data_IF_868236265952
#
_entry.id   IF_868236265952
#
_cell.length_a   1.000
_cell.length_b   1.000
_cell.length_c   1.000
_cell.angle_alpha   90.00
_cell.angle_beta   90.00
_cell.angle_gamma   90.00
#
_symmetry.space_group_name_H-M   'P 1'
#
loop_
_entity.id
_entity.type
_entity.pdbx_description
1 polymer ?
#
# COMPACT_ATOMS: atom_id res chain seq x y z
N UNK A 1 -14.60 6.35 -9.79
CA UNK A 1 -13.69 5.98 -10.80
C UNK A 1 -12.87 4.79 -10.23
N UNK A 2 -12.41 4.12 -10.94
CA UNK A 2 -12.08 3.01 -10.69
C UNK A 2 -9.91 3.43 -10.59
N UNK A 3 -9.65 2.52 -9.16
CA UNK A 3 -7.98 2.85 -9.12
C UNK A 3 -7.39 2.58 -10.70
N UNK A 4 -7.04 3.37 -11.53
CA UNK A 4 -5.95 2.36 -12.50
C UNK A 4 -4.86 2.43 -12.29
N UNK A 5 -4.08 1.47 -13.14
CA UNK A 5 -2.54 1.07 -13.00
C UNK A 5 -2.01 2.63 -13.26
N UNK A 6 -2.02 3.84 -13.57
CA UNK A 6 -1.47 4.24 -13.75
C UNK A 6 -1.88 5.64 -12.49
N UNK A 7 -2.36 5.76 -11.79
CA UNK A 7 -3.08 6.37 -10.60
C UNK A 7 -1.89 5.36 -9.71
N UNK A 8 -1.71 4.32 -9.23
CA UNK A 8 -0.93 3.73 -8.52
C UNK A 8 0.60 3.79 -9.38
N UNK A 9 0.68 3.99 -10.62
CA UNK A 9 2.54 4.27 -10.92
C UNK A 9 2.83 5.46 -10.37
N UNK A 10 1.61 6.53 -10.36
CA UNK A 10 1.76 8.19 -10.24
C UNK A 10 2.17 8.16 -8.84
N UNK A 11 2.00 7.65 -8.06
CA UNK A 11 1.72 7.44 -6.37
C UNK A 11 3.07 6.93 -5.91
N UNK A 12 3.64 5.93 -7.06
CA UNK A 12 4.50 5.14 -6.49
C UNK A 12 5.80 6.35 -7.15
N UNK A 13 5.78 7.18 -8.03
CA UNK A 13 6.76 7.96 -8.57
C UNK A 13 6.85 8.98 -7.97
N UNK A 14 5.88 9.80 -7.36
CA UNK A 14 6.05 11.02 -6.01
C UNK A 14 6.62 10.48 -4.87
N UNK A 15 6.25 9.60 -4.43
CA UNK A 15 7.06 8.53 -3.22
C UNK A 15 8.30 8.98 -3.53
N UNK A 16 8.71 7.80 -4.37
CA UNK A 16 10.01 7.63 -4.99
C UNK A 16 10.55 9.07 -5.28
N UNK A 17 10.30 10.18 -6.02
CA UNK A 17 10.69 11.18 -6.19
C UNK A 17 10.96 11.94 -4.47
N UNK A 18 10.21 11.76 -3.92
CA UNK A 18 10.41 12.21 -2.44
C UNK A 18 12.03 11.48 -1.42
N UNK A 19 12.35 10.75 -1.79
CA UNK A 19 13.06 9.79 -1.20
C UNK A 19 12.27 8.27 -0.40
N UNK A 20 11.36 8.17 -0.31
CA UNK A 20 10.52 7.19 0.20
C UNK A 20 11.07 6.09 -1.03
N UNK A 21 11.50 5.15 -0.52
CA UNK A 21 11.42 3.61 -1.04
C UNK A 21 10.17 2.79 -1.10
N UNK A 22 9.17 3.05 -2.17
CA UNK A 22 8.14 2.80 -2.45
C UNK A 22 7.65 1.54 -3.43
N UNK A 23 6.73 0.69 -3.42
CA UNK A 23 6.67 -0.39 -4.53
C UNK A 23 4.95 -0.11 -4.74
N UNK A 24 4.54 0.23 -5.64
CA UNK A 24 3.40 0.10 -6.09
C UNK A 24 2.71 -1.09 -6.88
N UNK A 25 1.29 -1.50 -6.06
CA UNK A 25 0.76 -3.01 -7.05
C UNK A 25 -0.67 -2.17 -7.03
N UNK A 26 -0.66 -3.14 -8.29
CA UNK A 26 -2.12 -3.04 -9.05
C UNK A 26 -2.72 -4.84 -8.38
N UNK A 27 -3.72 -5.05 -7.80
CA UNK A 27 -4.17 -6.15 -7.26
C UNK A 27 -5.55 -6.33 -7.97
N UNK A 28 -6.28 -7.35 -8.08
CA UNK A 28 -7.34 -8.67 -8.45
C UNK A 28 -7.76 -9.13 -7.41
N UNK A 29 -8.67 -9.37 -6.53
CA UNK A 29 -9.51 -10.42 -6.43
C UNK A 29 -9.34 -11.33 -6.65
N UNK A 30 -8.26 -12.03 -6.20
CA UNK A 30 -7.96 -13.45 -7.09
C UNK A 30 -6.57 -14.10 -6.54
N UNK A 31 -6.85 -15.40 -6.13
CA UNK A 31 -5.78 -15.95 -5.40
C UNK A 31 -3.95 -15.84 -5.88
N UNK A 32 -3.61 -15.64 -7.02
CA UNK A 32 -2.77 -15.17 -7.71
C UNK A 32 -1.99 -13.90 -6.98
N UNK A 33 -2.89 -13.06 -7.05
CA UNK A 33 -2.65 -11.76 -6.37
C UNK A 33 -2.01 -11.69 -4.86
N UNK A 34 -2.75 -12.55 -3.94
CA UNK A 34 -2.33 -12.62 -2.89
C UNK A 34 -0.73 -13.55 -2.86
N UNK A 35 -0.43 -14.02 -3.52
CA UNK A 35 0.96 -15.02 -3.69
C UNK A 35 1.56 -13.66 -4.16
N UNK A 36 1.49 -12.63 -4.73
CA UNK A 36 2.42 -11.89 -4.97
C UNK A 36 2.09 -10.48 -3.99
N UNK A 37 1.82 -10.31 -3.30
CA UNK A 37 1.32 -9.34 -2.30
C UNK A 37 2.47 -10.06 -1.27
N UNK A 38 2.00 -11.27 -0.68
CA UNK A 38 3.05 -12.25 -0.01
C UNK A 38 4.33 -11.81 -0.73
N UNK A 39 4.74 -12.28 -1.58
CA UNK A 39 6.04 -12.43 -2.29
C UNK A 39 6.36 -11.15 -2.19
N UNK A 40 6.04 -9.93 -2.15
CA UNK A 40 6.64 -8.30 -2.59
C UNK A 40 6.78 -8.09 -1.20
N UNK A 41 6.17 -8.23 -0.01
CA UNK A 41 6.10 -8.64 1.17
C UNK A 41 7.19 -8.83 2.04
N UNK A 42 7.64 -9.98 1.45
CA UNK A 42 8.97 -10.78 1.94
C UNK A 42 9.84 -10.33 1.29
N UNK A 43 10.02 -8.87 0.33
CA UNK A 43 11.07 -8.83 -0.82
C UNK A 43 12.15 -8.28 0.40
N UNK A 44 11.66 -7.33 1.51
CA UNK A 44 12.07 -6.65 2.63
C UNK A 44 11.77 -6.64 3.59
N UNK A 45 12.15 -5.66 4.91
CA UNK A 45 11.29 -5.12 6.13
C UNK A 45 10.35 -3.77 5.16
N UNK A 46 9.85 -4.08 4.98
CA UNK A 46 8.90 -2.65 4.73
C UNK A 46 8.00 -1.78 5.78
N UNK A 47 8.01 -0.80 6.03
CA UNK A 47 7.46 -0.33 7.35
C UNK A 47 6.05 0.13 7.13
N UNK A 48 5.42 -0.24 5.86
CA UNK A 48 3.89 0.25 5.76
C UNK A 48 3.53 -0.53 4.78
N UNK A 49 2.29 -0.57 4.53
CA UNK A 49 1.52 -0.94 3.90
C UNK A 49 -0.06 0.36 3.54
N UNK A 50 -0.33 0.72 2.41
CA UNK A 50 -1.12 1.45 1.97
C UNK A 50 -2.17 0.42 1.14
N UNK A 51 -3.45 0.72 1.75
CA UNK A 51 -4.42 -0.52 0.56
C UNK A 51 -5.76 0.61 0.16
N UNK A 52 -5.71 0.46 -1.12
CA UNK A 52 -6.53 1.47 -1.70
C UNK A 52 -7.96 1.36 -1.59
N UNK A 53 -8.52 2.58 -2.00
CA UNK A 53 -10.44 2.21 -1.36
C UNK A 53 -11.09 1.53 -1.95
N UNK A 54 -10.74 0.87 -3.44
CA UNK A 54 -11.51 -0.10 -3.75
C UNK A 54 -11.69 -1.42 -3.40
N UNK A 55 -10.26 -1.68 -2.66
CA UNK A 55 -10.17 -2.70 -1.82
C UNK A 55 -11.01 -2.90 -0.41
N UNK A 56 -10.81 -1.40 -0.36
CA UNK A 56 -11.69 -1.28 1.37
C UNK A 56 -13.02 -1.98 1.11
N UNK A 57 -13.85 -1.64 0.59
CA UNK A 57 -15.33 -1.67 0.39
C UNK A 57 -15.36 -2.98 -0.04
N UNK A 58 -14.69 -3.73 -0.36
CA UNK A 58 -15.02 -5.31 0.08
C UNK A 58 -14.49 -6.12 1.05
N UNK A 59 -15.07 -6.32 2.16
CA UNK A 59 -14.60 -6.48 3.40
C UNK A 59 -14.01 -7.65 3.84
N UNK A 60 -14.01 -8.82 3.13
CA UNK A 60 -13.36 -10.16 2.96
C UNK A 60 -12.22 -9.87 2.16
N UNK A 61 -11.98 -9.35 1.02
CA UNK A 61 -11.00 -9.09 0.33
C UNK A 61 -9.99 -8.23 0.85
N UNK A 62 -10.48 -7.21 1.87
CA UNK A 62 -9.84 -6.56 2.54
C UNK A 62 -9.17 -7.37 3.61
N UNK A 63 -9.91 -7.81 4.58
CA UNK A 63 -9.23 -8.98 5.34
C UNK A 63 -8.67 -9.70 5.14
N UNK A 64 -8.77 -10.35 4.15
CA UNK A 64 -7.52 -11.61 3.42
C UNK A 64 -6.38 -11.08 3.13
N UNK A 65 -6.43 -9.68 2.67
CA UNK A 65 -5.07 -8.71 2.27
C UNK A 65 -4.22 -8.50 3.60
N UNK A 66 -5.10 -8.12 4.48
CA UNK A 66 -4.02 -7.81 5.77
C UNK A 66 -3.80 -9.35 6.52
N UNK A 67 -4.69 -10.27 6.32
CA UNK A 67 -4.11 -11.47 7.05
C UNK A 67 -3.08 -11.98 6.15
N UNK A 68 -3.01 -12.09 4.60
CA UNK A 68 -2.04 -12.16 3.95
C UNK A 68 -0.37 -11.14 4.47
N UNK A 69 -0.75 -10.34 4.45
CA UNK A 69 0.65 -9.20 4.67
C UNK A 69 0.91 -9.66 6.54
N UNK A 70 0.23 -9.51 7.47
CA UNK A 70 0.45 -9.94 8.89
C UNK A 70 1.04 -11.60 8.70
N UNK A 71 0.93 -12.54 8.38
CA UNK A 71 1.61 -14.09 7.86
C UNK A 71 2.57 -13.53 7.35
N UNK A 72 2.67 -12.41 6.24
CA UNK A 72 4.88 -12.21 5.91
C UNK A 72 5.24 -11.73 6.31
N UNK A 73 4.94 -10.27 6.65
CA UNK A 73 5.65 -9.68 7.67
C UNK A 73 4.67 -8.76 8.37
N UNK A 74 4.82 -9.40 9.78
CA UNK A 74 3.90 -9.10 10.97
C UNK A 74 4.39 -7.62 11.58
N UNK A 75 5.28 -6.90 11.00
CA UNK A 75 5.86 -5.59 11.37
C UNK A 75 5.55 -4.18 10.78
N UNK A 76 4.75 -4.73 8.87
CA UNK A 76 4.25 -4.08 8.73
C UNK A 76 3.09 -3.14 9.17
N UNK A 77 3.52 -1.71 8.82
CA UNK A 77 2.01 -0.74 10.13
C UNK A 77 1.05 -0.67 8.55
N UNK A 78 -0.51 -0.70 8.66
CA UNK A 78 -1.20 -0.35 8.47
C UNK A 78 -1.42 1.10 8.16
N UNK A 79 -1.66 1.17 6.94
CA UNK A 79 -1.77 2.86 6.87
C UNK A 79 -2.85 3.60 6.30
N UNK A 80 -3.64 3.92 7.12
CA UNK A 80 -5.09 4.66 6.96
C UNK A 80 -4.55 5.98 6.04
N UNK A 81 -5.65 6.14 4.93
CA UNK A 81 -5.71 7.62 4.33
C UNK A 81 -6.86 7.34 3.43
N UNK A 82 -7.75 8.88 3.01
CA UNK A 82 -8.41 8.91 3.17
C UNK A 82 -9.01 8.85 1.01
N UNK A 83 -7.46 9.22 0.36
CA UNK A 83 -7.56 8.98 -1.20
C UNK A 83 -6.54 8.95 -1.47
N UNK A 84 -6.09 8.98 -2.60
CA UNK A 84 -4.77 8.98 -3.08
C UNK A 84 -4.06 10.25 -3.04
N UNK A 85 -4.40 11.48 -2.88
CA UNK A 85 -4.03 12.78 -2.57
C UNK A 85 -3.67 12.24 -1.09
N UNK A 86 -4.41 11.89 -0.36
CA UNK A 86 -4.04 11.93 0.98
C UNK A 86 -2.52 10.84 1.67
N UNK A 87 -2.05 10.26 0.55
CA UNK A 87 -0.96 8.94 0.50
C UNK A 87 0.41 10.03 1.85
N UNK A 88 0.84 11.00 0.96
CA UNK A 88 1.85 11.44 1.83
C UNK A 88 1.56 12.01 3.02
N UNK A 89 0.46 12.80 3.29
CA UNK A 89 -0.25 12.77 4.91
C UNK A 89 -0.44 11.46 5.35
N UNK A 90 -0.68 11.08 5.07
CA UNK A 90 -0.51 9.59 5.77
C UNK A 90 0.61 8.74 6.26
N UNK A 91 1.57 9.02 5.27
CA UNK A 91 3.23 8.73 5.75
C UNK A 91 3.35 9.34 6.93
N UNK A 92 3.51 10.67 6.69
CA UNK A 92 3.32 11.46 7.88
C UNK A 92 3.56 11.65 8.90
N UNK A 93 1.89 11.37 9.31
CA UNK A 93 1.45 10.91 10.30
C UNK A 93 1.73 9.77 11.07
N UNK A 94 1.74 8.75 10.77
CA UNK A 94 2.41 7.59 11.34
C UNK A 94 3.64 7.22 11.54
N UNK A 95 4.83 7.98 10.96
CA UNK A 95 6.36 7.91 11.06
C UNK A 95 6.44 9.00 11.48
N UNK A 96 6.04 10.22 11.71
CA UNK A 96 5.99 11.64 12.16
C UNK A 96 7.28 11.53 11.27
N UNK A 97 7.26 12.16 10.39
CA UNK A 97 8.74 12.37 8.72
C UNK A 97 7.86 13.66 8.65
N UNK A 98 8.59 14.40 7.96
CA UNK A 98 7.57 15.53 7.15
C UNK A 98 9.09 15.26 5.37
N UNK A 99 8.08 14.51 4.59
CA UNK A 99 8.49 14.53 2.87
C UNK A 99 8.89 15.52 1.92
N UNK A 100 9.79 15.95 1.90
CA UNK A 100 10.10 16.94 0.75
C UNK A 100 8.68 17.68 -0.16
N UNK A 101 8.92 18.75 -0.57
CA UNK A 101 7.78 19.37 -1.53
C UNK A 101 8.29 18.97 -2.98
#
# INVERSE_FOLDING_TARGET
MGITPSLVHSINNDLVSKGVDAKGLVVTNTPACDAEIARVVKEKDWNGLFIGYGVRHDQQWFDRIINVVNQSNPKVKLLHHNGPSDVQNAIERHFHVKLPL
#
